data_IF_617445595050
#
_entry.id   IF_617445595050
#
_cell.length_a   1.000
_cell.length_b   1.000
_cell.length_c   1.000
_cell.angle_alpha   90.00
_cell.angle_beta   90.00
_cell.angle_gamma   90.00
#
_symmetry.space_group_name_H-M   'P 1'
#
loop_
_entity.id
_entity.type
_entity.pdbx_description
1 polymer ?
#
# COMPACT_ATOMS: atom_id res chain seq x y z
N UNK A 1 -4.16 9.10 5.33
CA UNK A 1 -3.31 8.87 6.44
C UNK A 1 -1.91 8.45 6.36
N UNK A 2 -1.62 7.14 5.62
CA UNK A 2 -0.30 6.95 5.15
C UNK A 2 0.50 8.23 4.31
N UNK A 3 -0.15 8.63 3.47
CA UNK A 3 0.53 10.00 2.88
C UNK A 3 0.70 10.76 3.68
N UNK A 4 -0.24 10.98 4.51
CA UNK A 4 0.52 12.27 5.40
C UNK A 4 1.34 11.80 6.35
N UNK A 5 1.33 11.02 6.73
CA UNK A 5 2.51 10.88 8.00
C UNK A 5 3.73 10.22 6.96
N UNK A 6 3.82 9.98 5.79
CA UNK A 6 4.98 10.17 4.94
C UNK A 6 5.58 11.53 4.89
N UNK A 7 4.71 12.54 4.30
CA UNK A 7 5.43 13.56 4.52
C UNK A 7 5.38 14.21 5.18
N UNK A 8 5.09 14.20 6.78
CA UNK A 8 5.47 14.54 8.08
C UNK A 8 7.44 14.27 8.05
N UNK A 9 7.54 12.72 7.78
CA UNK A 9 8.71 12.41 7.96
C UNK A 9 9.75 13.78 6.87
N UNK A 10 9.54 14.57 5.94
CA UNK A 10 10.58 15.42 5.50
C UNK A 10 10.89 16.51 6.40
N UNK A 11 9.94 16.65 7.28
CA UNK A 11 10.33 17.87 8.06
C UNK A 11 11.70 17.37 8.87
N UNK A 12 12.70 18.70 9.26
CA UNK A 12 13.94 17.88 9.49
C UNK A 12 13.63 18.25 11.78
N UNK A 13 12.77 17.42 12.14
CA UNK A 13 12.23 17.30 14.00
C UNK A 13 12.13 16.17 13.97
N UNK A 14 13.13 15.83 14.75
CA UNK A 14 12.79 14.04 15.30
C UNK A 14 11.86 13.79 16.10
N UNK A 15 10.64 14.63 16.56
CA UNK A 15 9.74 14.44 16.66
C UNK A 15 8.33 14.33 15.67
N UNK A 16 8.81 15.00 15.12
CA UNK A 16 7.66 15.30 13.66
C UNK A 16 8.13 13.74 13.04
N UNK A 17 9.44 13.63 13.02
CA UNK A 17 9.55 11.74 12.09
C UNK A 17 9.26 11.12 12.69
N UNK A 18 8.76 11.42 13.96
CA UNK A 18 8.12 9.66 15.08
C UNK A 18 7.18 10.25 14.91
N UNK A 19 6.16 11.19 14.95
CA UNK A 19 4.86 11.02 14.87
C UNK A 19 4.46 10.82 13.11
N UNK A 20 4.62 10.83 12.35
CA UNK A 20 5.27 11.18 10.95
C UNK A 20 4.73 9.14 10.91
N UNK A 21 5.90 8.97 11.26
CA UNK A 21 6.03 7.29 11.36
C UNK A 21 5.08 6.67 12.65
N UNK A 22 4.51 6.81 13.26
CA UNK A 22 3.71 6.06 13.98
C UNK A 22 1.83 6.66 13.43
N UNK A 23 1.76 7.59 12.20
CA UNK A 23 0.37 7.62 11.84
C UNK A 23 0.40 6.81 10.14
N UNK A 24 2.03 7.05 9.75
CA UNK A 24 2.28 5.93 8.68
C UNK A 24 2.04 4.80 9.13
N UNK A 25 2.50 3.57 9.98
CA UNK A 25 2.91 2.70 10.94
C UNK A 25 1.23 1.97 10.54
N UNK A 26 0.52 3.02 11.84
CA UNK A 26 -0.90 2.64 12.46
C UNK A 26 -1.77 2.64 11.09
N UNK A 27 -1.70 3.32 10.01
CA UNK A 27 -2.45 3.55 8.76
C UNK A 27 -1.95 2.47 8.03
N UNK A 28 -0.99 2.06 8.15
CA UNK A 28 -0.30 0.89 6.86
C UNK A 28 -1.21 -0.55 7.87
N UNK A 29 -0.91 -1.10 9.14
CA UNK A 29 -1.64 -1.81 9.68
C UNK A 29 -3.43 -2.09 9.31
N UNK A 30 -3.78 -1.08 9.51
CA UNK A 30 -5.28 -0.58 9.18
C UNK A 30 -5.37 -1.20 8.21
N UNK A 31 -5.18 -0.47 6.73
CA UNK A 31 -5.15 -0.77 5.71
C UNK A 31 -4.98 -2.57 4.86
N UNK A 32 -4.01 -2.86 5.87
CA UNK A 32 -3.42 -4.70 5.39
C UNK A 32 -4.24 -4.77 5.73
N UNK A 33 -4.74 -5.11 7.30
CA UNK A 33 -6.29 -5.76 7.89
C UNK A 33 -7.27 -5.76 7.35
N UNK A 34 -8.17 -4.86 6.85
CA UNK A 34 -8.75 -4.85 6.36
C UNK A 34 -8.65 -5.18 5.04
N UNK A 35 -7.90 -4.99 4.02
CA UNK A 35 -7.51 -5.97 3.19
C UNK A 35 -7.45 -7.09 3.30
N UNK A 36 -6.66 -8.00 4.01
CA UNK A 36 -6.21 -9.39 4.07
C UNK A 36 -7.86 -9.88 4.72
N UNK A 37 -8.51 -9.38 5.22
CA UNK A 37 -10.26 -9.54 5.74
C UNK A 37 -11.25 -9.78 4.64
N UNK A 38 -11.21 -9.05 3.75
CA UNK A 38 -11.67 -8.66 2.53
C UNK A 38 -11.47 -9.66 1.24
N UNK A 39 -10.37 -10.15 0.91
CA UNK A 39 -10.04 -11.65 0.73
C UNK A 39 -10.30 -12.94 1.20
N UNK A 40 -10.20 -12.92 2.37
CA UNK A 40 -10.59 -13.71 3.25
C UNK A 40 -12.11 -14.20 2.51
N UNK A 41 -12.89 -12.95 3.23
CA UNK A 41 -14.55 -13.26 2.69
C UNK A 41 -14.86 -13.25 1.50
N UNK A 42 -14.13 -12.50 0.83
CA UNK A 42 -14.79 -12.69 -1.06
C UNK A 42 -14.93 -14.04 -1.79
N UNK A 43 -13.49 -14.67 -1.36
CA UNK A 43 -13.50 -16.14 -2.09
C UNK A 43 -13.62 -17.27 -1.46
N UNK A 44 -15.06 -17.36 -1.47
CA UNK A 44 -15.83 -18.19 -1.33
C UNK A 44 -15.86 -19.76 -1.39
N UNK A 45 -15.81 -19.79 -2.71
CA UNK A 45 -15.36 -21.21 -3.32
C UNK A 45 -13.75 -21.47 -3.65
N UNK A 46 -12.94 -20.17 -4.20
CA UNK A 46 -11.60 -20.85 -4.59
C UNK A 46 -11.04 -19.97 -3.44
N UNK A 47 -10.74 -19.90 -2.22
CA UNK A 47 -9.88 -19.46 -1.07
C UNK A 47 -8.57 -19.72 -1.48
N UNK A 48 -7.87 -20.95 -1.84
CA UNK A 48 -6.69 -21.35 -2.44
C UNK A 48 -6.04 -20.75 -3.52
N UNK A 49 -6.38 -20.22 -4.21
CA UNK A 49 -6.09 -19.24 -5.44
C UNK A 49 -6.50 -17.44 -4.64
N UNK A 50 -7.51 -17.25 -4.07
CA UNK A 50 -7.11 -16.15 -3.51
C UNK A 50 -6.07 -15.49 -2.85
N UNK A 51 -5.78 -16.52 -2.07
CA UNK A 51 -4.46 -16.49 -1.21
C UNK A 51 -3.33 -16.67 -1.87
N UNK A 52 -3.04 -17.57 -2.87
CA UNK A 52 -1.75 -17.45 -4.06
C UNK A 52 -1.36 -16.24 -4.11
N UNK A 53 -2.63 -15.88 -4.95
CA UNK A 53 -2.10 -14.26 -5.69
C UNK A 53 -2.37 -13.11 -4.86
N UNK A 54 -2.51 -13.28 -3.37
CA UNK A 54 -2.33 -12.14 -2.43
C UNK A 54 -0.83 -12.27 -2.27
N UNK A 55 -0.24 -13.67 -1.54
CA UNK A 55 0.99 -13.25 -1.37
C UNK A 55 1.63 -13.31 -2.64
N UNK A 56 2.07 -13.70 -3.62
CA UNK A 56 2.21 -13.82 -5.26
C UNK A 56 2.39 -12.00 -5.07
N UNK A 57 1.37 -11.52 -5.85
CA UNK A 57 1.24 -9.78 -5.34
C UNK A 57 2.25 -8.91 -3.97
N UNK A 58 2.15 -9.87 -2.75
CA UNK A 58 2.98 -9.39 -2.02
C UNK A 58 4.49 -9.63 -2.01
N UNK A 59 4.69 -10.69 -2.39
CA UNK A 59 6.33 -11.36 -2.37
C UNK A 59 6.77 -10.39 -3.83
N UNK A 60 6.31 -9.64 -4.83
CA UNK A 60 6.14 -9.53 -5.70
C UNK A 60 6.57 -8.10 -5.65
N UNK A 61 5.15 -7.03 -5.17
CA UNK A 61 6.04 -6.26 -4.30
C UNK A 61 6.43 -5.80 -3.38
N UNK A 62 6.90 -6.42 -2.88
CA UNK A 62 8.04 -6.21 -1.90
C UNK A 62 9.55 -6.55 -2.52
N UNK A 63 9.57 -7.50 -3.11
CA UNK A 63 11.16 -7.42 -4.27
C UNK A 63 11.53 -6.28 -5.03
N UNK A 64 9.81 -6.16 -5.85
CA UNK A 64 10.76 -4.48 -6.65
C UNK A 64 10.79 -3.05 -5.93
N UNK A 65 9.82 -3.15 -4.47
CA UNK A 65 10.20 -2.02 -3.89
C UNK A 65 11.29 -2.27 -2.92
N UNK A 66 11.63 -3.33 -2.47
CA UNK A 66 13.09 -3.77 -2.09
C UNK A 66 13.91 -3.10 -2.76
N UNK A 67 14.08 -3.87 -3.66
CA UNK A 67 14.97 -3.69 -4.78
C UNK A 67 15.27 -2.14 -4.88
N UNK A 68 14.63 -2.11 -5.64
CA UNK A 68 13.68 -0.28 -6.17
C UNK A 68 14.54 0.81 -5.19
N UNK A 69 13.97 0.55 -3.32
CA UNK A 69 14.00 1.39 -2.20
C UNK A 69 15.71 1.68 -2.03
N UNK A 70 16.46 0.99 -2.24
CA UNK A 70 18.10 1.20 -2.55
C UNK A 70 18.72 2.17 -3.65
N UNK A 71 18.10 1.86 -4.76
CA UNK A 71 18.96 2.27 -5.72
C UNK A 71 18.20 3.44 -5.50
N UNK A 72 16.83 4.21 -5.24
CA UNK A 72 16.57 5.58 -5.44
C UNK A 72 16.97 6.41 -3.72
N UNK A 73 17.44 5.07 -2.84
CA UNK A 73 18.00 5.53 -1.46
C UNK A 73 19.49 6.63 -1.53
N UNK A 74 19.84 5.84 -2.59
CA UNK A 74 21.51 6.53 -3.19
C UNK A 74 21.55 7.41 -4.10
N UNK A 75 20.30 7.07 -5.01
CA UNK A 75 20.51 8.09 -5.99
C UNK A 75 19.81 9.51 -5.40
N UNK A 76 18.49 9.69 -4.79
CA UNK A 76 17.90 10.86 -4.07
C UNK A 76 17.68 10.79 -3.18
N UNK A 77 17.74 10.09 -1.90
CA UNK A 77 17.99 10.06 -0.63
C UNK A 77 16.72 9.74 -0.02
N UNK A 78 16.07 10.73 1.27
CA UNK A 78 15.26 10.67 1.47
C UNK A 78 14.00 11.09 1.10
N UNK A 79 13.85 12.61 -0.19
CA UNK A 79 13.53 13.14 -0.18
C UNK A 79 12.78 11.81 -1.59
N UNK A 80 13.63 11.19 -2.42
CA UNK A 80 13.31 10.13 -3.67
C UNK A 80 12.55 9.30 -3.29
N UNK A 81 12.83 8.67 -1.96
CA UNK A 81 12.18 7.46 -1.00
C UNK A 81 10.45 7.68 -0.90
N UNK A 82 10.15 9.23 0.08
CA UNK A 82 8.97 9.96 -0.16
C UNK A 82 8.14 9.90 -1.46
N UNK A 83 9.02 10.66 -2.37
CA UNK A 83 8.13 10.93 -3.63
C UNK A 83 7.52 9.30 -4.35
N UNK A 84 8.56 8.36 -4.66
CA UNK A 84 8.45 6.87 -4.83
C UNK A 84 7.37 6.16 -4.02
N UNK A 85 7.11 6.47 -2.71
CA UNK A 85 6.28 5.49 -1.87
C UNK A 85 5.10 6.40 -2.14
N UNK A 86 5.32 7.73 -2.21
CA UNK A 86 3.30 8.58 -2.73
C UNK A 86 3.44 7.89 -3.84
N UNK A 87 4.14 8.00 -5.01
CA UNK A 87 3.24 7.54 -5.91
C UNK A 87 2.83 5.99 -6.39
N UNK A 88 3.52 5.17 -5.22
CA UNK A 88 2.86 3.62 -5.14
C UNK A 88 1.34 4.09 -4.47
N UNK A 89 1.61 4.66 -3.40
CA UNK A 89 0.12 4.94 -2.85
C UNK A 89 -0.85 5.53 -3.52
N UNK A 90 -0.44 6.56 -4.36
CA UNK A 90 -1.29 7.20 -5.37
C UNK A 90 -1.52 6.12 -6.75
N UNK A 91 -1.36 4.96 -7.16
CA UNK A 91 -1.73 4.10 -7.95
C UNK A 91 -2.35 3.39 -7.51
N UNK A 92 -2.47 2.73 -5.81
CA UNK A 92 -2.75 1.91 -5.44
C UNK A 92 -4.85 2.47 -5.03
N UNK A 93 -4.65 3.59 -4.11
CA UNK A 93 -5.96 4.54 -4.30
C UNK A 93 -6.18 4.49 -6.27
N UNK A 94 -5.98 4.89 -7.06
CA UNK A 94 -6.36 4.62 -8.38
C UNK A 94 -6.90 3.33 -8.76
N UNK A 95 -6.29 2.10 -7.87
CA UNK A 95 -6.47 0.69 -8.55
C UNK A 95 -8.31 0.70 -7.51
N UNK A 96 -8.49 0.77 -6.77
CA UNK A 96 -8.96 0.85 -5.65
C UNK A 96 -10.21 1.24 -5.65
N UNK A 97 -9.56 2.93 -6.01
CA UNK A 97 -11.32 3.86 -7.08
C UNK A 97 -11.82 2.92 -7.76
N UNK A 98 -11.41 2.60 -9.11
CA UNK A 98 -11.38 1.97 -10.14
C UNK A 98 -12.26 0.34 -10.18
N UNK A 99 -11.68 -0.21 -8.76
CA UNK A 99 -12.79 -1.46 -8.49
C UNK A 99 -13.75 -0.60 -7.87
N UNK A 100 -13.48 -0.34 -7.13
CA UNK A 100 -14.91 0.36 -6.68
C UNK A 100 -16.16 0.96 -7.36
N UNK A 101 -15.93 1.76 -8.62
CA UNK A 101 -16.69 1.81 -9.41
C UNK A 101 -16.81 1.01 -10.07
N UNK A 102 -16.27 -0.30 -10.92
CA UNK A 102 -16.92 -1.16 -11.83
C UNK A 102 -18.61 -1.97 -10.67
N UNK A 103 -19.70 -1.74 -11.72
CA UNK A 103 -20.89 -1.93 -11.47
C UNK A 103 -21.14 -3.30 -11.48
N UNK A 104 -22.02 -4.14 -10.04
CA UNK A 104 -22.18 -5.08 -9.76
C UNK A 104 -23.16 -5.34 -11.04
N UNK A 105 -22.74 -5.62 -12.12
CA UNK A 105 -23.72 -6.47 -13.30
C UNK A 105 -23.62 -8.09 -12.93
N UNK A 106 -23.63 -8.29 -12.35
CA UNK A 106 -23.65 -9.70 -11.82
C UNK A 106 -25.06 -10.65 -11.08
N UNK A 107 -25.11 -9.65 -10.94
CA UNK A 107 -27.07 -9.29 -9.91
C UNK A 107 -28.18 -9.39 -10.71
N UNK A 108 -28.19 -10.05 -12.68
CA UNK A 108 -29.24 -9.65 -13.13
C UNK A 108 -28.91 -10.66 -14.60
N UNK A 109 -28.23 -11.76 -14.33
CA UNK A 109 -28.04 -12.86 -15.08
C UNK A 109 -29.05 -14.60 -14.43
#
# INVERSE_FOLDING_TARGET
MMMFGLWLMLIPSLVVVLIGLLIFTFSFFAAHSTSSSWVSVQSLQYRAVGSALYLFCYYLGSSVLGSGSGLIWEAFGWVGLTLSISLILLLGIGIAVKLSRMPNDLENS
#
